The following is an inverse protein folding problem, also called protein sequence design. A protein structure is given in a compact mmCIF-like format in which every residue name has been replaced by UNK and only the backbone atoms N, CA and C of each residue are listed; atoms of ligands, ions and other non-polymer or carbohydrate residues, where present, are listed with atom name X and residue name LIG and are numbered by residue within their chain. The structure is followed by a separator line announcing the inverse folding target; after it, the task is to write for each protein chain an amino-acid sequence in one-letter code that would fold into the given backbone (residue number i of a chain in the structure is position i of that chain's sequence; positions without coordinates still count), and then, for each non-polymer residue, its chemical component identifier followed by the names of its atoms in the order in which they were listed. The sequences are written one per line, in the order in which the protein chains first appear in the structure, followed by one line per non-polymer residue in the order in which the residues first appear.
data_IF_561590588020
#
_entry.id   IF_561590588020
#
_cell.length_a   1.000
_cell.length_b   1.000
_cell.length_c   1.000
_cell.angle_alpha   90.00
_cell.angle_beta   90.00
_cell.angle_gamma   90.00
#
_symmetry.space_group_name_H-M   'P 1'
#
loop_
_entity.id
_entity.type
_entity.pdbx_description
1 polymer ?
#
# COMPACT_ATOMS: atom_id res chain seq x y z
N UNK A 1 18.95 -18.44 13.04
CA UNK A 1 18.61 -18.41 14.43
C UNK A 1 19.93 -17.46 14.69
N UNK A 2 20.89 -17.83 14.81
CA UNK A 2 22.24 -16.84 15.11
C UNK A 2 22.67 -15.37 14.77
N UNK A 3 22.07 -15.08 13.17
CA UNK A 3 21.46 -13.95 12.46
C UNK A 3 21.03 -13.41 13.92
N UNK A 4 19.41 -13.97 14.04
CA UNK A 4 18.51 -13.04 14.20
C UNK A 4 18.60 -13.12 15.46
N UNK A 5 19.15 -13.95 16.26
CA UNK A 5 19.91 -13.70 17.84
C UNK A 5 20.77 -12.16 17.74
N UNK A 6 21.55 -12.21 17.08
CA UNK A 6 22.46 -11.01 17.10
C UNK A 6 21.68 -9.74 16.82
N UNK A 7 20.83 -10.11 15.30
CA UNK A 7 20.30 -8.55 15.38
C UNK A 7 19.14 -8.17 16.37
N UNK A 8 18.50 -8.86 17.25
CA UNK A 8 17.44 -8.95 18.36
C UNK A 8 18.31 -7.89 19.20
N UNK A 9 19.53 -8.77 19.45
CA UNK A 9 20.28 -7.74 20.77
C UNK A 9 20.58 -6.30 20.13
N UNK A 10 21.02 -6.20 18.94
CA UNK A 10 21.78 -4.87 18.34
C UNK A 10 20.99 -3.91 18.18
N UNK A 11 19.45 -4.11 17.70
CA UNK A 11 18.28 -3.71 17.87
C UNK A 11 17.21 -3.73 18.66
N UNK A 12 17.63 -3.34 20.13
CA UNK A 12 16.30 -4.05 20.98
C UNK A 12 14.77 -3.19 20.98
N UNK A 13 15.33 -1.95 20.03
CA UNK A 13 14.27 -1.14 19.92
C UNK A 13 13.29 -1.79 18.91
N UNK A 14 13.62 -2.78 18.09
CA UNK A 14 13.13 -3.48 17.08
C UNK A 14 11.78 -4.47 17.94
N UNK A 15 10.48 -4.34 17.90
CA UNK A 15 9.58 -5.27 18.13
C UNK A 15 9.00 -6.48 17.20
N UNK A 16 9.22 -6.38 16.19
CA UNK A 16 8.84 -7.19 15.56
C UNK A 16 9.79 -7.05 14.56
N UNK A 17 10.02 -8.50 14.38
CA UNK A 17 10.92 -9.46 12.77
C UNK A 17 10.34 -9.68 11.60
N UNK A 18 10.58 -9.72 10.64
CA UNK A 18 9.67 -9.96 9.04
C UNK A 18 10.88 -10.60 8.31
N UNK A 19 10.44 -11.93 8.10
CA UNK A 19 11.26 -12.90 7.38
C UNK A 19 10.26 -12.95 5.73
N UNK A 20 10.88 -12.70 4.67
CA UNK A 20 10.70 -12.16 3.52
C UNK A 20 11.62 -13.60 2.68
N UNK A 21 10.73 -14.44 2.23
CA UNK A 21 11.46 -15.33 1.14
C UNK A 21 11.87 -14.69 -0.32
N UNK A 22 13.01 -14.82 -1.02
CA UNK A 22 13.11 -14.21 -2.30
C UNK A 22 12.39 -14.59 -3.80
N UNK A 23 12.00 -15.83 -3.53
CA UNK A 23 11.12 -16.30 -4.65
C UNK A 23 9.82 -16.04 -4.89
N UNK A 24 8.95 -15.12 -3.60
CA UNK A 24 7.40 -15.02 -3.48
C UNK A 24 7.14 -13.89 -4.03
N UNK A 25 6.26 -13.32 -4.42
CA UNK A 25 5.28 -11.89 -4.93
C UNK A 25 4.38 -11.60 -3.82
N UNK A 26 3.93 -10.46 -3.92
CA UNK A 26 2.95 -9.90 -3.24
C UNK A 26 2.66 -10.20 -1.50
N UNK A 27 3.90 -10.47 -1.22
CA UNK A 27 4.10 -11.14 0.36
C UNK A 27 3.49 -11.87 0.74
N UNK A 28 3.26 -13.13 -0.31
CA UNK A 28 2.90 -14.24 0.02
C UNK A 28 4.47 -15.27 0.93
N UNK A 29 5.52 -14.68 0.64
CA UNK A 29 6.50 -15.36 1.41
C UNK A 29 6.75 -14.96 2.54
N UNK A 30 5.89 -13.94 3.28
CA UNK A 30 6.21 -13.48 4.56
C UNK A 30 5.84 -13.84 5.37
N UNK A 31 6.62 -14.22 6.58
CA UNK A 31 6.43 -14.44 7.90
C UNK A 31 7.14 -13.25 9.28
N UNK A 32 6.41 -13.16 10.34
CA UNK A 32 6.73 -12.27 11.08
C UNK A 32 6.30 -12.77 12.58
N UNK A 33 7.48 -12.43 13.23
CA UNK A 33 6.74 -12.56 14.69
C UNK A 33 7.42 -10.94 15.62
N UNK A 34 6.49 -11.00 16.64
CA UNK A 34 6.30 -9.79 17.89
C UNK A 34 7.69 -10.43 18.69
N UNK A 35 8.47 -10.47 18.61
CA UNK A 35 9.93 -11.05 19.11
C UNK A 35 9.86 -10.25 20.52
N UNK A 36 9.89 -9.01 20.33
CA UNK A 36 9.70 -8.02 22.01
C UNK A 36 8.51 -8.67 23.06
N UNK A 37 7.21 -9.45 22.86
CA UNK A 37 6.19 -9.32 23.35
C UNK A 37 6.60 -11.18 23.80
N UNK A 38 7.01 -11.83 23.08
CA UNK A 38 7.19 -13.11 23.19
C UNK A 38 8.03 -13.89 23.66
N UNK A 39 9.33 -13.02 23.69
CA UNK A 39 11.11 -13.90 24.05
C UNK A 39 11.14 -13.69 25.37
N UNK A 40 11.04 -14.61 26.32
CA UNK A 40 11.23 -14.50 27.65
C UNK A 40 11.95 -13.84 28.30
N UNK A 41 13.15 -13.80 28.15
CA UNK A 41 14.55 -12.86 28.43
C UNK A 41 14.55 -11.83 28.13
N UNK A 42 13.50 -11.01 27.30
CA UNK A 42 13.59 -9.55 26.77
C UNK A 42 13.78 -8.62 27.75
N UNK A 43 12.52 -8.75 28.39
CA UNK A 43 12.63 -7.77 29.94
C UNK A 43 13.71 -7.25 30.50
N UNK A 44 14.57 -8.48 30.71
CA UNK A 44 15.69 -8.25 31.40
C UNK A 44 16.88 -8.40 30.57
N UNK A 45 17.03 -8.15 29.28
CA UNK A 45 18.08 -7.88 28.28
C UNK A 45 17.52 -6.25 28.24
N UNK A 46 16.49 -6.10 28.16
CA UNK A 46 16.27 -4.13 28.44
C UNK A 46 16.96 -3.59 29.20
N UNK A 47 16.85 -3.93 30.31
CA UNK A 47 17.76 -3.49 31.86
C UNK A 47 19.08 -3.34 31.95
N UNK A 48 19.42 -4.76 31.36
CA UNK A 48 20.71 -4.70 31.17
C UNK A 48 21.92 -4.33 30.10
N UNK A 49 20.82 -3.60 28.69
CA UNK A 49 21.08 -2.64 27.63
C UNK A 49 21.53 -1.45 28.31
N UNK A 50 20.81 -1.23 29.05
CA UNK A 50 20.44 0.31 30.00
C UNK A 50 22.22 0.63 30.37
N UNK A 51 22.79 -0.88 30.84
CA UNK A 51 23.74 -0.69 31.54
C UNK A 51 25.22 -0.42 30.48
N UNK A 52 25.11 -1.46 29.80
CA UNK A 52 26.05 -1.20 28.44
C UNK A 52 26.63 0.16 27.61
N UNK A 53 25.36 0.49 27.71
CA UNK A 53 26.09 1.89 26.91
C UNK A 53 26.67 2.95 27.67
N UNK A 54 27.14 2.85 28.89
CA UNK A 54 28.00 3.31 29.59
C UNK A 54 29.24 2.80 29.58
N UNK A 55 29.46 1.47 29.59
CA UNK A 55 30.55 0.67 29.92
C UNK A 55 30.95 -0.44 28.34
N UNK A 56 31.97 -0.43 28.27
CA UNK A 56 32.79 -0.56 26.98
C UNK A 56 33.66 -2.10 27.14
N UNK A 57 33.32 -2.33 28.46
CA UNK A 57 34.23 -3.51 29.11
C UNK A 57 33.38 -4.81 29.46
N UNK A 58 31.52 -4.40 29.30
CA UNK A 58 30.54 -5.58 29.20
C UNK A 58 30.18 -6.54 27.95
N UNK A 59 31.20 -7.34 27.58
CA UNK A 59 31.74 -7.81 26.51
C UNK A 59 30.80 -9.06 26.99
N UNK A 60 31.03 -9.69 27.97
CA UNK A 60 30.83 -11.12 28.74
C UNK A 60 29.29 -10.74 29.06
N UNK A 61 28.87 -9.96 29.34
CA UNK A 61 27.29 -9.62 29.59
C UNK A 61 26.56 -9.46 28.32
N UNK A 62 26.43 -9.24 26.89
CA UNK A 62 26.63 -9.14 25.70
C UNK A 62 26.53 -10.68 25.65
N UNK A 63 27.19 -11.39 25.61
CA UNK A 63 27.57 -12.57 25.31
C UNK A 63 26.75 -13.50 26.12
N UNK A 64 26.57 -13.59 27.04
CA UNK A 64 25.11 -14.20 27.59
C UNK A 64 24.14 -14.08 27.51
N UNK A 65 23.46 -12.58 26.81
CA UNK A 65 22.47 -11.96 26.50
C UNK A 65 21.93 -12.70 25.14
N UNK A 66 23.11 -12.46 24.33
CA UNK A 66 22.80 -13.56 23.22
C UNK A 66 22.64 -14.71 23.41
N UNK A 67 23.39 -15.81 24.26
CA UNK A 67 23.36 -16.69 24.26
C UNK A 67 21.83 -17.31 24.66
N UNK A 68 21.29 -16.35 25.61
CA UNK A 68 19.87 -17.05 26.23
C UNK A 68 19.20 -16.41 25.07
N UNK A 69 18.82 -15.30 23.88
CA UNK A 69 18.27 -14.98 23.04
C UNK A 69 18.57 -16.47 22.12
N UNK A 70 19.72 -17.15 21.95
CA UNK A 70 19.61 -17.81 21.26
C UNK A 70 19.26 -19.61 21.40
N UNK A 71 19.04 -19.35 22.84
CA UNK A 71 18.62 -20.64 23.80
C UNK A 71 16.64 -20.84 23.01
N UNK A 72 16.81 -19.09 23.35
CA UNK A 72 14.63 -19.37 23.67
C UNK A 72 14.20 -19.01 22.05
N UNK A 73 14.78 -18.74 21.13
CA UNK A 73 14.24 -18.19 19.73
C UNK A 73 13.42 -19.42 18.93
N UNK A 74 13.99 -20.94 18.86
CA UNK A 74 14.21 -21.59 18.46
C UNK A 74 11.86 -22.08 18.88
N UNK A 75 11.61 -22.12 20.14
CA UNK A 75 10.48 -22.30 20.51
C UNK A 75 10.11 -21.22 20.58
N UNK A 76 9.82 -19.92 20.83
CA UNK A 76 9.04 -18.74 20.04
C UNK A 76 8.98 -18.68 18.62
N UNK A 77 9.50 -18.54 18.12
CA UNK A 77 9.33 -18.81 16.23
C UNK A 77 8.97 -19.89 16.22
N UNK A 78 8.54 -21.56 16.75
CA UNK A 78 7.25 -22.56 16.58
C UNK A 78 6.29 -21.97 17.01
N UNK A 79 5.96 -21.47 17.96
CA UNK A 79 4.66 -20.85 18.93
C UNK A 79 4.50 -20.10 18.09
N UNK A 80 4.51 -18.65 17.97
CA UNK A 80 4.68 -17.44 17.61
C UNK A 80 4.54 -16.96 15.90
N UNK A 81 5.28 -17.40 15.14
CA UNK A 81 5.21 -16.94 13.92
C UNK A 81 4.14 -16.74 13.21
N UNK A 82 3.57 -15.87 12.13
CA UNK A 82 2.04 -15.58 12.01
C UNK A 82 2.95 -16.02 10.61
N UNK A 83 2.14 -16.40 9.88
CA UNK A 83 2.45 -16.39 8.32
C UNK A 83 1.45 -15.56 7.53
N UNK A 84 1.74 -14.83 6.62
CA UNK A 84 0.85 -13.91 5.61
C UNK A 84 0.09 -15.02 5.04
N UNK A 85 0.75 -16.18 4.02
CA UNK A 85 0.00 -17.16 3.51
C UNK A 85 0.11 -18.49 4.09
N UNK A 86 -0.92 -18.51 5.28
CA UNK A 86 -1.68 -19.41 6.24
C UNK A 86 -1.91 -20.26 4.98
N UNK A 87 -2.38 -20.51 3.73
CA UNK A 87 -2.50 -21.87 3.11
C UNK A 87 -1.58 -22.62 2.75
N UNK A 88 0.10 -22.09 2.45
CA UNK A 88 1.12 -22.44 1.86
C UNK A 88 1.75 -22.72 2.81
N UNK A 89 1.83 -21.63 4.53
CA UNK A 89 2.74 -22.04 5.17
C UNK A 89 2.11 -22.54 6.15
N UNK A 90 2.03 -23.31 7.67
CA UNK A 90 1.53 -23.90 8.59
C UNK A 90 1.91 -24.28 9.71
N UNK A 91 3.92 -24.41 9.60
CA UNK A 91 4.70 -24.36 10.89
C UNK A 91 6.03 -23.75 10.38
N UNK A 92 6.81 -23.45 11.65
CA UNK A 92 8.36 -22.27 11.34
C UNK A 92 8.84 -23.27 10.66
N UNK A 93 8.99 -24.73 10.97
CA UNK A 93 10.06 -25.60 10.80
C UNK A 93 9.78 -25.81 8.73
N UNK A 94 8.33 -25.88 8.55
CA UNK A 94 8.11 -26.12 7.46
C UNK A 94 8.36 -24.62 6.56
N UNK A 95 8.32 -23.73 7.20
CA UNK A 95 8.60 -22.30 6.61
C UNK A 95 9.84 -21.95 6.43
N UNK A 96 10.93 -22.27 7.67
CA UNK A 96 11.87 -21.98 7.22
C UNK A 96 12.88 -23.24 6.80
N UNK A 97 12.53 -24.41 6.08
CA UNK A 97 13.09 -25.56 4.99
C UNK A 97 13.03 -24.33 4.04
N UNK A 98 12.07 -23.89 3.71
CA UNK A 98 11.72 -22.95 2.04
C UNK A 98 12.72 -22.02 2.18
N UNK A 99 12.62 -21.06 3.47
CA UNK A 99 13.59 -20.00 3.57
C UNK A 99 14.87 -20.01 3.54
N UNK A 100 15.44 -21.42 3.81
CA UNK A 100 16.91 -21.87 3.49
C UNK A 100 17.10 -22.30 2.39
N UNK A 101 16.13 -23.11 2.00
CA UNK A 101 16.69 -23.52 0.08
C UNK A 101 16.64 -22.48 -1.14
N UNK A 102 15.56 -21.44 -0.72
CA UNK A 102 15.70 -20.44 -1.74
C UNK A 102 16.07 -19.09 -1.39
N UNK A 103 17.18 -19.07 0.43
CA UNK A 103 17.05 -17.48 0.46
C UNK A 103 15.92 -16.67 0.80
N UNK A 104 16.49 -15.84 1.71
CA UNK A 104 15.78 -14.56 2.29
C UNK A 104 16.21 -13.78 3.04
N UNK A 105 15.42 -12.59 3.24
CA UNK A 105 15.94 -11.26 4.59
C UNK A 105 15.10 -11.68 5.23
N UNK A 106 15.91 -11.15 6.41
CA UNK A 106 15.49 -10.78 8.29
C UNK A 106 15.42 -9.48 7.98
N UNK A 107 14.51 -8.62 7.88
CA UNK A 107 14.07 -7.28 8.21
C UNK A 107 13.74 -6.60 9.72
N UNK A 108 13.53 -5.79 10.00
CA UNK A 108 12.85 -5.03 11.20
C UNK A 108 12.00 -4.34 10.26
N UNK A 109 11.00 -4.73 11.70
CA UNK A 109 9.60 -3.98 11.00
C UNK A 109 9.64 -2.54 11.76
N UNK A 110 8.93 -1.49 11.04
CA UNK A 110 9.30 0.11 11.81
C UNK A 110 8.56 -0.30 13.79
N UNK A 111 9.04 0.50 14.10
CA UNK A 111 8.90 0.40 15.90
C UNK A 111 8.16 1.17 15.97
N UNK A 112 6.87 1.39 15.32
CA UNK A 112 5.58 2.57 15.40
C UNK A 112 4.19 1.44 15.18
N UNK A 113 3.57 1.96 15.82
CA UNK A 113 2.20 1.04 15.95
C UNK A 113 1.09 2.13 14.73
N UNK A 114 1.80 2.71 14.38
CA UNK A 114 0.73 3.48 12.89
C UNK A 114 2.18 3.67 11.77
N UNK A 115 1.90 2.95 10.75
CA UNK A 115 2.86 2.78 9.93
C UNK A 115 2.10 2.88 8.12
N UNK A 116 2.32 3.84 7.80
CA UNK A 116 1.71 3.78 6.40
C UNK A 116 2.61 3.56 5.13
N UNK A 117 2.45 3.07 4.08
CA UNK A 117 3.15 2.42 2.96
C UNK A 117 2.69 3.12 1.46
N UNK A 118 4.14 3.20 0.90
CA UNK A 118 3.47 4.41 -0.20
C UNK A 118 4.28 3.52 -1.28
N UNK A 119 3.66 3.32 -2.32
CA UNK A 119 4.55 3.06 -4.20
C UNK A 119 4.76 4.19 -4.62
N UNK A 120 6.27 4.27 -5.19
CA UNK A 120 6.47 5.14 -6.46
C UNK A 120 6.72 4.77 -7.78
N UNK A 121 5.77 4.64 -8.79
CA UNK A 121 6.45 4.10 -9.83
C UNK A 121 7.08 5.26 -11.12
N UNK A 122 8.26 5.03 -11.35
CA UNK A 122 9.37 5.39 -12.52
C UNK A 122 9.50 4.68 -13.51
N UNK A 123 10.24 5.38 -14.47
CA UNK A 123 10.51 4.80 -15.23
C UNK A 123 12.18 5.28 -15.95
N UNK A 124 13.10 4.12 -16.01
CA UNK A 124 14.33 5.03 -16.44
C UNK A 124 14.45 4.49 -17.93
N UNK A 125 14.67 5.50 -18.90
CA UNK A 125 14.76 5.26 -20.07
C UNK A 125 16.36 4.58 -20.79
N UNK A 126 17.03 3.90 -21.93
CA UNK A 126 18.05 4.04 -22.00
C UNK A 126 19.15 5.02 -22.45
N UNK A 127 18.41 6.06 -22.37
CA UNK A 127 19.64 6.96 -22.61
C UNK A 127 19.65 8.15 -21.16
N UNK A 128 19.01 7.52 -19.83
CA UNK A 128 19.37 7.93 -19.21
C UNK A 128 18.36 8.68 -18.23
N UNK A 129 17.47 9.78 -18.97
CA UNK A 129 16.67 9.75 -18.95
C UNK A 129 15.27 9.07 -17.59
N UNK A 130 15.09 9.78 -16.52
CA UNK A 130 13.92 9.34 -15.44
C UNK A 130 12.25 9.95 -15.52
N UNK A 131 11.49 9.56 -15.38
CA UNK A 131 9.99 10.00 -15.09
C UNK A 131 9.48 9.07 -13.95
N UNK A 132 8.95 9.59 -13.20
CA UNK A 132 7.91 9.52 -11.98
C UNK A 132 6.64 9.62 -12.69
N UNK A 133 5.86 8.54 -12.74
CA UNK A 133 4.67 8.13 -13.06
C UNK A 133 3.36 8.28 -12.51
N UNK A 134 3.23 7.65 -11.03
CA UNK A 134 2.39 7.85 -10.05
C UNK A 134 2.95 7.64 -9.00
N UNK A 135 2.66 7.98 -8.09
CA UNK A 135 2.45 8.16 -6.51
C UNK A 135 1.14 7.50 -5.83
N UNK A 136 1.05 6.76 -5.04
CA UNK A 136 0.05 6.18 -4.02
C UNK A 136 0.79 5.52 -3.02
N UNK A 137 -0.59 5.99 -1.72
CA UNK A 137 -0.47 5.42 -0.44
C UNK A 137 -1.11 3.50 -0.56
N UNK A 138 -0.55 2.98 -0.36
CA UNK A 138 -0.62 1.75 -0.23
C UNK A 138 -1.90 1.20 0.44
N UNK A 139 -3.03 0.46 0.25
CA UNK A 139 -4.44 -0.31 0.89
C UNK A 139 -3.56 -1.91 1.18
N UNK A 140 -4.46 -2.15 2.47
CA UNK A 140 -4.25 -3.54 2.51
C UNK A 140 -5.03 -4.17 3.16
N UNK A 141 -5.68 -4.40 2.45
CA UNK A 141 -7.05 -5.07 2.65
C UNK A 141 -7.19 -6.19 3.21
N UNK A 142 -6.63 -7.26 2.70
CA UNK A 142 -6.30 -8.36 2.88
C UNK A 142 -4.90 -9.18 3.89
N UNK A 143 -3.52 -8.23 3.96
CA UNK A 143 -2.38 -7.93 4.51
C UNK A 143 -1.89 -6.94 4.86
N UNK A 144 -1.45 -6.97 6.07
CA UNK A 144 -0.58 -5.56 6.42
C UNK A 144 0.90 -5.54 5.42
N UNK A 145 1.14 -6.74 4.57
CA UNK A 145 2.38 -6.68 4.14
C UNK A 145 2.23 -6.95 1.98
N UNK A 146 0.93 -7.02 2.05
CA UNK A 146 0.51 -6.93 0.13
C UNK A 146 -0.23 -5.75 0.22
N UNK A 147 0.43 -5.17 -0.56
CA UNK A 147 -0.49 -4.12 -1.82
C UNK A 147 -1.78 -4.34 -2.32
N UNK A 148 -3.00 -4.20 -1.82
CA UNK A 148 -4.04 -4.95 -2.18
C UNK A 148 -4.66 -3.53 -3.68
N UNK A 149 -4.42 -2.25 -3.61
CA UNK A 149 -4.93 -1.16 -3.97
C UNK A 149 -3.70 0.17 -4.27
N UNK A 150 -3.84 1.46 -4.68
CA UNK A 150 -2.74 2.90 -4.20
C UNK A 150 -4.66 3.76 -4.13
N UNK A 151 -4.59 4.18 -3.37
CA UNK A 151 -5.03 5.92 -3.23
C UNK A 151 -3.71 6.90 -4.05
N UNK A 152 -4.62 7.36 -5.26
CA UNK A 152 -3.67 8.44 -5.55
C UNK A 152 -4.11 9.54 -6.00
N UNK A 153 -3.38 10.62 -5.98
CA UNK A 153 -1.65 10.54 -5.42
C UNK A 153 -1.73 10.34 -3.61
N UNK A 154 -0.26 9.89 -3.89
CA UNK A 154 0.08 9.83 -2.63
C UNK A 154 0.13 11.10 -1.88
N UNK A 155 -0.46 10.93 -0.55
CA UNK A 155 -0.67 11.99 0.64
C UNK A 155 -0.29 12.18 1.85
N UNK A 156 0.38 10.67 1.77
CA UNK A 156 1.09 11.17 3.07
C UNK A 156 2.48 11.46 4.07
N UNK A 157 3.26 11.76 2.68
CA UNK A 157 4.94 11.86 3.06
C UNK A 157 5.24 13.29 2.01
N UNK A 158 5.90 14.24 2.34
CA UNK A 158 6.09 15.65 2.01
C UNK A 158 6.65 14.91 0.36
N UNK A 159 6.42 15.21 -0.57
CA UNK A 159 6.73 15.05 -1.75
C UNK A 159 8.20 15.21 -1.80
N UNK A 160 9.07 16.64 -1.65
CA UNK A 160 10.33 16.80 -1.83
C UNK A 160 11.27 15.79 -1.32
N UNK A 161 10.80 15.08 0.14
CA UNK A 161 11.47 14.23 0.66
C UNK A 161 11.42 12.53 -0.03
N UNK A 162 10.31 12.65 -0.92
CA UNK A 162 9.97 11.53 -1.72
C UNK A 162 11.01 11.55 -2.83
N UNK A 163 10.82 12.47 -3.48
CA UNK A 163 11.69 13.09 -5.18
C UNK A 163 13.53 12.60 -4.85
N UNK A 164 13.49 13.14 -3.86
CA UNK A 164 15.02 12.89 -3.15
C UNK A 164 15.54 11.84 -3.14
N UNK A 165 14.80 10.86 -2.65
CA UNK A 165 15.38 9.81 -2.50
C UNK A 165 14.97 8.76 -3.66
N UNK A 166 14.10 9.05 -4.88
CA UNK A 166 13.92 8.75 -5.78
C UNK A 166 15.08 8.85 -6.93
N UNK A 167 15.36 10.17 -6.80
CA UNK A 167 16.17 10.68 -7.02
C UNK A 167 17.67 10.17 -7.20
N UNK A 168 18.39 9.40 -5.63
CA UNK A 168 19.05 9.15 -4.84
C UNK A 168 19.07 7.04 -6.06
N UNK A 169 18.22 6.79 -5.70
CA UNK A 169 17.48 5.84 -6.15
C UNK A 169 18.09 5.14 -7.75
N UNK A 170 17.40 6.33 -8.58
CA UNK A 170 17.86 6.66 -9.76
C UNK A 170 19.02 6.72 -10.81
N UNK A 171 20.04 7.47 -9.75
CA UNK A 171 21.48 7.70 -9.99
C UNK A 171 21.95 5.99 -9.71
N UNK A 172 21.82 5.49 -8.69
CA UNK A 172 22.67 3.76 -8.50
C UNK A 172 21.74 2.75 -9.49
N UNK A 173 20.78 3.71 -9.88
CA UNK A 173 20.13 2.12 -11.05
C UNK A 173 20.39 2.41 -12.15
N UNK A 174 21.09 3.71 -12.68
CA UNK A 174 21.98 4.46 -13.77
C UNK A 174 22.93 3.20 -14.29
N UNK A 175 24.01 4.00 -12.68
CA UNK A 175 25.25 3.22 -12.14
C UNK A 175 25.50 1.60 -12.61
N UNK A 176 24.77 1.16 -12.45
CA UNK A 176 24.08 -0.34 -12.92
C UNK A 176 23.33 -0.71 -13.95
N UNK A 177 23.73 0.02 -14.92
CA UNK A 177 22.75 -0.48 -16.14
C UNK A 177 21.28 -0.66 -15.92
N UNK A 178 21.14 -0.25 -15.06
CA UNK A 178 19.10 -1.22 -14.50
C UNK A 178 18.06 0.36 -15.24
N UNK A 179 17.46 -0.77 -16.29
CA UNK A 179 16.56 0.44 -16.87
C UNK A 179 15.44 0.37 -17.06
N UNK A 180 14.14 0.19 -17.43
CA UNK A 180 12.69 0.04 -17.56
C UNK A 180 12.22 0.57 -16.42
N UNK A 181 10.83 -0.15 -16.43
CA UNK A 181 9.48 0.45 -14.92
C UNK A 181 10.47 -0.33 -13.84
N UNK A 182 9.93 0.19 -12.68
CA UNK A 182 10.36 0.73 -11.75
C UNK A 182 9.46 1.11 -10.53
N UNK A 183 8.93 0.34 -9.69
CA UNK A 183 8.18 0.70 -8.78
C UNK A 183 9.02 0.39 -6.98
N UNK A 184 8.90 1.72 -6.07
CA UNK A 184 9.39 1.86 -5.27
C UNK A 184 8.70 1.93 -4.00
N UNK A 185 8.88 0.82 -3.28
CA UNK A 185 7.93 0.88 -1.79
C UNK A 185 8.63 1.83 -0.91
N UNK A 186 8.08 2.38 0.06
CA UNK A 186 8.38 3.13 1.12
C UNK A 186 7.23 2.78 2.30
N UNK A 187 8.15 2.80 3.76
CA UNK A 187 7.06 2.99 4.96
C UNK A 187 7.65 4.01 5.66
N UNK A 188 6.70 4.77 5.96
CA UNK A 188 6.60 6.33 6.71
C UNK A 188 5.94 5.64 7.91
N UNK A 189 6.79 6.24 9.34
CA UNK A 189 6.06 6.37 10.52
C UNK A 189 6.76 7.46 11.68
N UNK A 190 6.22 7.53 12.57
CA UNK A 190 6.35 8.34 13.78
C UNK A 190 7.70 7.69 14.58
N UNK A 191 8.85 7.61 14.89
CA UNK A 191 9.64 8.00 15.85
C UNK A 191 9.24 8.34 17.08
N UNK A 192 8.84 7.12 17.88
CA UNK A 192 8.74 7.45 19.24
C UNK A 192 9.84 8.25 20.43
N UNK A 193 11.05 8.29 19.43
CA UNK A 193 12.34 8.65 20.58
C UNK A 193 12.48 10.02 20.03
N UNK A 194 12.13 10.49 19.06
CA UNK A 194 12.51 12.21 18.09
C UNK A 194 11.58 12.41 17.74
N UNK A 195 9.60 11.96 17.75
CA UNK A 195 8.81 12.86 17.57
C UNK A 195 8.47 12.95 16.08
N UNK A 196 9.58 12.64 15.33
CA UNK A 196 9.65 12.86 13.44
C UNK A 196 9.44 11.39 12.97
N UNK A 197 8.59 12.58 11.68
CA UNK A 197 7.87 11.48 10.61
C UNK A 197 9.98 10.32 10.10
N UNK A 198 10.00 9.03 9.89
CA UNK A 198 11.07 8.97 9.35
C UNK A 198 10.31 8.25 8.43
N UNK A 199 10.99 8.29 7.41
CA UNK A 199 10.41 7.36 5.89
C UNK A 199 11.62 5.85 5.36
N UNK A 200 11.69 4.91 5.18
CA UNK A 200 12.40 3.76 4.82
C UNK A 200 11.85 3.46 3.81
N UNK A 201 12.76 2.69 3.23
CA UNK A 201 12.92 2.40 1.50
C UNK A 201 12.83 0.34 1.93
N UNK A 202 11.50 0.02 1.69
CA UNK A 202 11.47 -1.29 1.77
C UNK A 202 11.34 -2.07 0.93
N UNK A 203 11.03 -1.87 -0.27
CA UNK A 203 11.16 -2.79 -1.65
C UNK A 203 11.62 -1.79 -2.72
N UNK A 204 12.34 -2.90 -4.22
CA UNK A 204 11.83 -2.38 -5.30
C UNK A 204 12.15 -3.06 -6.39
N UNK A 205 10.98 -2.85 -7.22
CA UNK A 205 10.02 -4.16 -7.94
C UNK A 205 10.61 -3.68 -9.65
N UNK A 206 11.41 -4.50 -9.83
CA UNK A 206 11.76 -3.71 -11.61
C UNK A 206 10.73 -4.74 -12.80
N UNK A 207 10.39 -3.71 -13.39
CA UNK A 207 8.65 -4.35 -14.39
C UNK A 207 7.45 -3.32 -14.48
N UNK A 208 7.27 -3.67 -15.73
CA UNK A 208 5.67 -2.83 -15.91
C UNK A 208 4.76 -3.41 -14.33
N UNK A 209 4.20 -2.80 -13.88
CA UNK A 209 3.12 -2.88 -12.61
C UNK A 209 2.21 -2.84 -13.10
N UNK A 210 0.89 -2.88 -12.52
CA UNK A 210 -0.71 -2.65 -12.67
C UNK A 210 -0.68 -1.64 -11.99
N UNK A 211 0.16 -1.24 -11.55
CA UNK A 211 0.02 0.45 -11.00
C UNK A 211 0.16 1.44 -11.88
N UNK A 212 1.20 1.07 -12.64
CA UNK A 212 0.78 1.96 -13.65
C UNK A 212 0.12 1.40 -15.15
N UNK A 213 -0.32 0.69 -15.16
CA UNK A 213 -1.16 0.06 -15.97
C UNK A 213 -2.93 0.95 -15.65
N UNK A 214 -3.13 0.99 -14.79
CA UNK A 214 -4.75 1.79 -14.09
C UNK A 214 -4.23 3.42 -14.16
N UNK A 215 -3.00 3.33 -13.68
CA UNK A 215 -2.55 5.23 -14.12
C UNK A 215 -3.22 5.47 -15.71
N UNK A 216 -2.10 4.73 -16.60
CA UNK A 216 -2.61 4.63 -17.32
C UNK A 216 -3.86 4.85 -18.40
N UNK A 217 -4.66 3.74 -17.70
CA UNK A 217 -6.05 4.31 -18.02
C UNK A 217 -7.15 5.20 -17.80
N UNK A 218 -6.73 5.49 -16.55
CA UNK A 218 -6.98 7.17 -15.91
C UNK A 218 -6.66 8.29 -16.44
N UNK A 219 -5.61 8.05 -16.08
CA UNK A 219 -4.33 9.09 -17.58
C UNK A 219 -5.19 9.19 -19.12
N UNK A 220 -5.75 8.61 -19.54
CA UNK A 220 -6.62 8.30 -20.76
C UNK A 220 -7.79 9.07 -20.32
N UNK A 221 -8.49 8.09 -19.71
CA UNK A 221 -10.50 8.46 -19.64
C UNK A 221 -10.04 9.96 -18.98
N UNK A 222 -9.41 10.38 -17.97
CA UNK A 222 -9.18 11.66 -18.13
C UNK A 222 -8.57 12.69 -18.71
N UNK A 223 -7.83 12.42 -19.27
CA UNK A 223 -6.89 13.28 -20.06
C UNK A 223 -5.91 14.26 -18.61
N UNK A 224 -5.66 13.54 -17.68
CA UNK A 224 -5.25 14.06 -16.44
C UNK A 224 -3.43 14.39 -17.11
N UNK A 225 -2.81 15.19 -16.03
CA UNK A 225 -1.76 15.65 -15.77
C UNK A 225 -1.20 15.30 -14.11
N UNK A 226 -0.53 14.21 -13.88
CA UNK A 226 0.49 14.50 -12.98
C UNK A 226 1.67 15.02 -12.49
N UNK A 227 1.72 15.74 -12.16
CA UNK A 227 2.65 16.61 -11.69
C UNK A 227 3.78 15.79 -10.39
N UNK A 228 4.87 15.58 -11.06
CA UNK A 228 5.64 14.73 -9.93
C UNK A 228 6.63 15.17 -8.90
N UNK A 229 6.51 16.63 -9.50
CA UNK A 229 7.23 17.54 -8.28
C UNK A 229 6.41 17.92 -7.20
N UNK A 230 5.35 18.08 -6.96
CA UNK A 230 4.43 18.36 -6.35
C UNK A 230 2.66 17.31 -6.04
N UNK A 231 3.21 15.96 -6.60
CA UNK A 231 2.40 14.77 -6.38
C UNK A 231 0.92 15.09 -6.44
N UNK A 232 0.19 16.14 -7.31
CA UNK A 232 -1.02 16.76 -7.71
C UNK A 232 -1.21 15.86 -9.08
N UNK A 233 -2.14 15.63 -9.12
CA UNK A 233 -3.24 15.27 -10.29
C UNK A 233 -3.96 16.01 -10.75
N UNK A 234 -3.86 16.61 -11.67
CA UNK A 234 -4.58 18.04 -12.18
C UNK A 234 -5.62 17.06 -13.52
N UNK A 235 -6.97 17.67 -13.42
CA UNK A 235 -7.72 17.37 -14.78
C UNK A 235 -7.97 18.78 -15.43
N UNK A 236 -8.51 18.85 -16.29
CA UNK A 236 -9.24 20.07 -17.11
C UNK A 236 -10.59 20.00 -17.55
N UNK A 237 -11.39 20.41 -17.20
CA UNK A 237 -13.37 20.25 -17.03
C UNK A 237 -13.27 21.11 -18.06
N UNK A 238 -14.30 21.25 -18.77
CA UNK A 238 -15.18 22.03 -19.28
C UNK A 238 -16.28 22.85 -18.50
N UNK A 239 -16.70 24.00 -17.88
CA UNK A 239 -18.23 24.59 -17.54
C UNK A 239 -18.72 25.89 -18.34
N UNK A 240 -19.79 24.98 -18.27
CA UNK A 240 -20.72 26.21 -18.91
C UNK A 240 -21.20 27.26 -18.34
N UNK A 241 -20.64 28.63 -19.08
CA UNK A 241 -20.91 30.12 -18.18
C UNK A 241 -22.22 29.95 -18.23
N UNK A 242 -22.40 29.87 -16.45
CA UNK A 242 -23.90 30.38 -16.73
C UNK A 242 -24.49 31.72 -17.41
N UNK A 243 -25.41 31.84 -18.43
CA UNK A 243 -26.08 33.03 -19.25
C UNK A 243 -26.52 33.53 -17.83
N UNK A 244 -26.35 35.24 -17.81
CA UNK A 244 -27.52 36.22 -17.28
C UNK A 244 -28.50 36.47 -18.60
N UNK A 245 -29.49 35.99 -18.28
CA UNK A 245 -30.80 36.49 -19.29
C UNK A 245 -30.76 37.17 -20.11
N UNK A 246 -29.84 36.16 -21.00
CA UNK A 246 -29.98 37.29 -22.80
C UNK A 246 -30.39 36.21 -23.62
N UNK A 247 -31.29 36.39 -24.50
CA UNK A 247 -31.41 35.11 -25.36
C UNK A 247 -30.99 35.89 -26.64
N UNK A 248 -29.68 35.58 -27.03
CA UNK A 248 -28.99 35.91 -28.32
C UNK A 248 -28.34 34.18 -28.56
N UNK A 249 -28.63 33.94 -30.04
CA UNK A 249 -28.55 32.28 -30.23
C UNK A 249 -26.96 32.18 -30.65
N UNK A 250 -25.76 32.67 -29.99
CA UNK A 250 -24.61 32.06 -30.05
C UNK A 250 -24.58 30.57 -29.37
N UNK A 251 -23.73 30.21 -29.57
CA UNK A 251 -22.86 28.98 -29.92
C UNK A 251 -22.32 29.00 -27.86
N UNK A 252 -22.81 27.89 -27.19
CA UNK A 252 -22.37 28.20 -25.64
C UNK A 252 -21.38 27.94 -25.04
N UNK A 253 -20.96 29.20 -24.30
CA UNK A 253 -19.77 29.56 -24.12
C UNK A 253 -19.02 28.53 -23.01
N UNK A 254 -17.73 28.16 -22.92
CA UNK A 254 -17.09 27.16 -22.11
C UNK A 254 -15.91 27.90 -21.33
N UNK A 255 -16.00 27.98 -20.02
CA UNK A 255 -14.41 27.91 -19.70
C UNK A 255 -13.91 26.73 -18.90
N UNK A 256 -12.48 26.72 -19.26
CA UNK A 256 -11.87 25.41 -18.80
C UNK A 256 -11.33 26.08 -17.73
N UNK A 257 -11.31 24.85 -16.73
CA UNK A 257 -11.11 24.79 -15.43
C UNK A 257 -10.27 23.62 -14.67
N UNK A 258 -9.35 23.57 -13.91
CA UNK A 258 -8.09 23.05 -13.69
C UNK A 258 -8.86 22.60 -12.26
N UNK A 259 -9.07 20.81 -11.68
CA UNK A 259 -9.24 20.50 -11.02
C UNK A 259 -8.03 19.41 -10.29
N UNK A 260 -7.82 19.65 -8.94
CA UNK A 260 -7.09 18.31 -8.70
C UNK A 260 -8.20 17.39 -8.21
N UNK A 261 -7.45 16.05 -8.81
CA UNK A 261 -8.25 14.94 -8.67
C UNK A 261 -7.72 13.67 -7.97
N UNK A 262 -8.41 13.07 -7.15
CA UNK A 262 -7.73 11.61 -6.20
C UNK A 262 -8.44 10.96 -7.29
N UNK A 263 -7.77 9.39 -6.89
CA UNK A 263 -8.42 8.26 -7.60
C UNK A 263 -7.66 6.88 -6.55
N UNK A 264 -8.83 6.16 -6.39
CA UNK A 264 -8.30 4.77 -5.78
C UNK A 264 -9.07 3.83 -6.98
N UNK A 265 -7.93 2.99 -6.52
CA UNK A 265 -7.70 1.42 -7.40
C UNK A 265 -7.58 0.72 -7.05
N UNK A 266 -8.06 -0.63 -7.54
CA UNK A 266 -7.06 -2.36 -6.94
C UNK A 266 -7.71 -2.91 -8.52
N UNK A 267 -6.40 -4.12 -8.83
CA UNK A 267 -6.69 -4.80 -9.73
C UNK A 267 -7.51 -6.45 -9.33
N UNK A 268 -7.28 -6.28 -7.84
CA UNK A 268 -7.47 -7.55 -6.77
C UNK A 268 -8.61 -8.01 -6.55
N UNK A 269 -9.71 -7.23 -7.02
CA UNK A 269 -11.27 -7.28 -6.16
C UNK A 269 -11.76 -9.09 -6.89
N UNK A 270 -11.58 -9.36 -6.15
CA UNK A 270 -12.53 -11.22 -6.13
C UNK A 270 -13.69 -11.29 -5.73
N UNK A 271 -14.45 -11.73 -6.60
CA UNK A 271 -15.97 -12.54 -6.14
C UNK A 271 -16.33 -13.57 -7.14
N UNK A 272 -16.66 -15.00 -6.61
CA UNK A 272 -17.30 -15.99 -6.87
C UNK A 272 -18.01 -15.91 -7.97
N UNK A 273 -19.18 -15.22 -7.95
CA UNK A 273 -20.25 -15.20 -8.52
C UNK A 273 -19.97 -14.01 -9.65
N UNK A 274 -18.36 -13.83 -9.92
CA UNK A 274 -18.85 -12.61 -11.08
C UNK A 274 -18.44 -13.80 -12.47
N UNK A 275 -18.24 -15.13 -12.18
CA UNK A 275 -17.96 -15.83 -12.99
C UNK A 275 -19.52 -15.89 -13.98
N UNK A 276 -20.48 -16.33 -12.80
CA UNK A 276 -21.97 -16.31 -13.41
C UNK A 276 -22.52 -15.29 -14.01
N UNK A 277 -22.34 -14.35 -13.27
CA UNK A 277 -22.67 -13.09 -14.14
C UNK A 277 -22.40 -12.15 -15.78
N UNK A 278 -22.82 -12.38 -17.13
CA UNK A 278 -22.60 -11.70 -17.77
C UNK A 278 -22.13 -10.49 -17.78
N UNK A 279 -21.27 -10.17 -18.50
CA UNK A 279 -20.62 -8.17 -18.11
C UNK A 279 -21.86 -6.91 -18.71
N UNK A 280 -22.73 -7.64 -19.70
CA UNK A 280 -23.53 -6.27 -19.68
C UNK A 280 -24.60 -6.54 -18.64
N UNK A 281 -25.41 -7.55 -17.93
CA UNK A 281 -26.03 -7.55 -16.93
C UNK A 281 -24.93 -6.71 -15.54
N UNK A 282 -23.85 -7.09 -15.48
CA UNK A 282 -22.83 -6.41 -14.44
C UNK A 282 -23.15 -4.99 -14.49
N UNK A 283 -22.73 -4.28 -15.56
CA UNK A 283 -22.64 -2.80 -16.20
C UNK A 283 -23.89 -2.41 -16.14
N UNK A 284 -25.02 -3.31 -16.52
CA UNK A 284 -26.43 -2.56 -16.47
C UNK A 284 -26.58 -2.51 -15.10
N UNK A 285 -26.74 -3.30 -13.78
CA UNK A 285 -26.88 -3.21 -12.08
C UNK A 285 -25.84 -1.95 -12.07
N UNK A 286 -25.03 -2.04 -12.60
CA UNK A 286 -23.67 -1.20 -12.20
C UNK A 286 -24.10 0.53 -12.41
N UNK A 287 -25.15 1.12 -13.48
CA UNK A 287 -25.56 1.68 -13.94
C UNK A 287 -26.80 2.35 -13.44
N UNK A 288 -27.82 1.62 -12.58
CA UNK A 288 -28.39 1.72 -12.33
C UNK A 288 -28.60 1.76 -10.64
N UNK A 289 -27.33 1.61 -11.01
CA UNK A 289 -26.95 2.17 -8.86
C UNK A 289 -25.97 3.46 -9.24
N UNK A 290 -25.80 4.15 -10.27
CA UNK A 290 -24.77 5.17 -10.51
C UNK A 290 -23.76 4.86 -9.93
N UNK A 291 -23.50 3.49 -9.94
CA UNK A 291 -22.40 3.48 -10.73
C UNK A 291 -21.58 3.32 -11.83
N UNK A 292 -20.74 4.30 -12.13
CA UNK A 292 -19.91 4.53 -13.46
C UNK A 292 -19.18 5.73 -13.37
N UNK A 293 -18.72 5.80 -15.33
CA UNK A 293 -17.81 7.39 -15.20
C UNK A 293 -18.85 8.59 -16.23
N UNK A 294 -18.50 9.43 -15.88
CA UNK A 294 -19.22 10.85 -16.08
C UNK A 294 -17.67 11.38 -16.99
N UNK A 295 -18.41 11.22 -18.46
CA UNK A 295 -17.13 11.43 -19.60
C UNK A 295 -16.87 12.94 -19.09
N UNK A 296 -18.05 13.89 -19.03
CA UNK A 296 -18.00 15.29 -19.08
C UNK A 296 -17.37 16.01 -17.56
N UNK A 297 -17.69 15.33 -16.56
CA UNK A 297 -16.77 15.64 -14.92
C UNK A 297 -15.66 15.28 -14.81
N UNK A 298 -15.18 13.80 -15.95
CA UNK A 298 -14.48 12.83 -15.75
C UNK A 298 -14.03 12.64 -14.31
N UNK A 299 -15.05 11.84 -13.93
CA UNK A 299 -15.29 11.65 -12.05
C UNK A 299 -16.21 10.41 -12.20
N UNK A 300 -16.23 9.52 -11.41
CA UNK A 300 -16.72 8.18 -10.92
C UNK A 300 -15.95 6.97 -11.29
N UNK A 301 -16.32 5.88 -11.76
CA UNK A 301 -15.87 4.11 -11.74
C UNK A 301 -15.71 4.36 -12.85
N UNK A 302 -14.28 3.28 -12.98
CA UNK A 302 -14.18 2.60 -14.46
C UNK A 302 -13.55 1.42 -13.43
N UNK A 303 -14.04 0.12 -14.86
CA UNK A 303 -13.88 -1.26 -14.60
C UNK A 303 -12.87 -1.68 -15.29
N UNK A 304 -11.81 -2.18 -15.06
CA UNK A 304 -10.58 -3.61 -16.01
C UNK A 304 -11.37 -4.69 -15.49
N UNK A 305 -11.50 -5.34 -16.78
CA UNK A 305 -11.65 -6.61 -16.91
C UNK A 305 -10.74 -7.48 -16.89
N UNK A 306 -10.45 -8.33 -16.25
CA UNK A 306 -9.43 -9.34 -16.57
C UNK A 306 -9.85 -11.03 -17.03
N UNK A 307 -9.54 -11.31 -17.99
CA UNK A 307 -9.97 -12.35 -18.46
C UNK A 307 -8.95 -13.30 -18.26
N UNK A 308 -9.44 -13.73 -17.15
CA UNK A 308 -8.98 -14.94 -15.90
C UNK A 308 -10.00 -16.44 -16.70
N UNK A 309 -8.94 -17.59 -16.02
CA UNK A 309 -10.03 -19.02 -16.26
C UNK A 309 -11.15 -19.09 -16.06
N UNK A 310 -11.52 -18.22 -14.48
CA UNK A 310 -12.95 -18.26 -13.81
C UNK A 310 -13.72 -17.11 -13.89
N UNK A 311 -13.25 -15.76 -14.25
CA UNK A 311 -14.02 -14.50 -14.62
C UNK A 311 -14.18 -14.25 -13.00
N UNK A 312 -13.43 -14.40 -12.14
CA UNK A 312 -14.29 -14.70 -10.74
C UNK A 312 -13.03 -12.73 -10.07
N UNK A 313 -12.76 -12.23 -11.02
CA UNK A 313 -11.58 -11.14 -10.93
C UNK A 313 -12.56 -10.22 -11.51
N UNK A 314 -12.21 -8.52 -11.22
CA UNK A 314 -12.29 -7.45 -11.73
C UNK A 314 -11.51 -6.70 -10.75
N UNK A 315 -10.83 -5.37 -12.29
CA UNK A 315 -10.76 -4.26 -11.66
C UNK A 315 -11.16 -3.02 -11.18
N UNK A 316 -10.94 -2.10 -10.46
CA UNK A 316 -12.15 -0.96 -10.34
C UNK A 316 -11.14 0.24 -9.94
N UNK A 317 -11.28 1.31 -10.32
CA UNK A 317 -10.87 2.57 -10.41
C UNK A 317 -12.01 3.82 -10.08
N UNK A 318 -12.18 4.26 -9.19
CA UNK A 318 -12.98 5.14 -8.72
C UNK A 318 -12.26 6.63 -8.40
N UNK A 319 -12.39 7.87 -8.69
CA UNK A 319 -12.37 9.05 -9.06
C UNK A 319 -13.04 10.13 -8.77
N UNK A 320 -12.64 11.33 -7.80
CA UNK A 320 -13.19 12.21 -7.29
C UNK A 320 -12.77 13.27 -6.97
N UNK A 321 -13.07 14.29 -6.68
CA UNK A 321 -12.65 16.02 -6.14
C UNK A 321 -11.47 15.89 -4.88
N UNK A 322 -11.90 15.12 -4.24
CA UNK A 322 -11.22 14.69 -2.67
C UNK A 322 -11.03 13.28 -2.52
N UNK A 323 -9.99 13.47 -2.12
CA UNK A 323 -9.87 11.71 -1.32
C UNK A 323 -10.38 11.10 -0.39
N UNK A 324 -11.22 11.96 0.57
CA UNK A 324 -12.19 11.44 1.05
C UNK A 324 -13.90 10.95 0.33
N UNK A 325 -14.33 11.85 -0.38
CA UNK A 325 -15.28 11.29 -1.21
C UNK A 325 -14.74 10.32 -2.09
N UNK A 326 -13.36 10.22 -2.75
CA UNK A 326 -12.92 9.13 -3.19
C UNK A 326 -13.19 8.01 -2.25
N UNK A 327 -12.47 8.00 -1.43
CA UNK A 327 -12.47 6.58 -0.51
C UNK A 327 -14.16 6.53 -0.02
N UNK A 328 -15.17 7.36 0.10
CA UNK A 328 -16.29 7.04 -0.04
C UNK A 328 -17.16 6.46 -0.66
N UNK A 329 -16.41 7.08 -1.96
CA UNK A 329 -17.62 6.53 -2.89
C UNK A 329 -16.88 5.19 -3.68
N UNK A 330 -15.67 5.17 -3.04
CA UNK A 330 -15.66 3.22 -3.37
C UNK A 330 -15.63 2.20 -2.80
N UNK A 331 -16.45 2.39 -1.25
CA UNK A 331 -16.33 1.71 -0.21
C UNK A 331 -17.95 1.74 -1.13
N UNK A 332 -18.95 2.63 -1.24
CA UNK A 332 -20.26 2.78 -1.60
C UNK A 332 -20.54 1.67 -2.54
N UNK A 333 -19.28 2.17 -3.76
CA UNK A 333 -19.73 1.19 -5.05
C UNK A 333 -19.60 0.06 -4.41
N UNK A 334 -18.41 -0.24 -3.76
CA UNK A 334 -18.14 -2.01 -3.56
C UNK A 334 -19.00 -2.60 -2.17
N UNK A 335 -19.75 -1.74 -1.51
CA UNK A 335 -20.75 -2.48 -0.69
C UNK A 335 -22.01 -2.52 -1.73
N UNK A 336 -22.09 -1.81 -2.65
CA UNK A 336 -23.69 -1.75 -3.98
C UNK A 336 -23.41 -3.06 -4.59
N UNK A 337 -22.17 -3.43 -5.00
CA UNK A 337 -21.87 -4.15 -5.85
C UNK A 337 -22.28 -5.76 -5.29
N UNK A 338 -21.50 -5.85 -4.06
CA UNK A 338 -21.37 -6.62 -2.67
C UNK A 338 -22.55 -7.53 -2.94
N UNK A 339 -23.24 -6.30 -2.82
CA UNK A 339 -25.43 -6.99 -2.28
C UNK A 339 -25.71 -7.38 -3.56
N UNK A 340 -25.41 -6.67 -4.40
CA UNK A 340 -26.27 -7.20 -5.90
C UNK A 340 -26.03 -8.58 -6.23
N UNK A 341 -24.45 -9.12 -5.97
CA UNK A 341 -24.06 -10.25 -6.44
C UNK A 341 -23.89 -11.23 -5.32
N UNK A 342 -24.07 -10.86 -4.32
CA UNK A 342 -23.66 -11.85 -3.10
C UNK A 342 -25.64 -12.59 -2.50
N UNK A 343 -25.91 -13.74 -3.40
CA UNK A 343 -27.10 -14.98 -2.69
C UNK A 343 -26.87 -14.67 -1.02
N UNK A 344 -27.70 -14.64 -0.14
CA UNK A 344 -28.10 -14.74 0.94
C UNK A 344 -26.88 -16.17 1.77
N UNK A 345 -26.63 -17.19 0.76
CA UNK A 345 -25.81 -18.27 1.31
C UNK A 345 -24.58 -18.14 1.01
N UNK A 346 -24.02 -17.63 0.25
CA UNK A 346 -22.75 -17.62 -0.10
C UNK A 346 -21.33 -16.02 0.35
N UNK A 347 -21.35 -15.71 1.91
CA UNK A 347 -20.92 -14.31 2.00
C UNK A 347 -19.16 -14.35 2.43
N UNK A 348 -18.52 -15.55 2.34
CA UNK A 348 -17.36 -16.14 2.50
C UNK A 348 -16.46 -16.14 1.56
N UNK A 349 -17.16 -15.80 0.22
CA UNK A 349 -16.10 -16.01 -1.00
C UNK A 349 -15.97 -14.53 -1.79
N UNK A 350 -15.88 -13.49 -1.15
CA UNK A 350 -15.26 -12.41 -1.80
C UNK A 350 -14.05 -11.62 -0.81
N UNK A 351 -13.52 -10.57 -1.67
CA UNK A 351 -12.26 -9.89 -1.08
C UNK A 351 -12.91 -8.56 -0.27
N UNK A 352 -14.41 -8.22 -0.90
CA UNK A 352 -14.75 -7.03 -1.51
C UNK A 352 -15.28 -5.80 0.31
N UNK A 353 -15.38 -7.25 1.29
CA UNK A 353 -15.77 -6.44 2.73
C UNK A 353 -14.63 -6.34 3.40
N UNK A 354 -13.74 -6.94 2.71
CA UNK A 354 -12.09 -7.06 3.69
C UNK A 354 -11.56 -5.61 3.03
N UNK A 355 -11.87 -4.89 1.56
CA UNK A 355 -10.97 -3.89 1.14
C UNK A 355 -12.19 -2.94 1.90
N UNK A 356 -13.27 -2.98 1.95
CA UNK A 356 -14.54 -1.96 2.45
C UNK A 356 -14.26 -1.38 4.01
N UNK A 357 -13.77 -2.65 4.99
CA UNK A 357 -13.38 -2.44 6.30
C UNK A 357 -11.93 -1.79 6.59
N UNK A 358 -11.13 -1.49 5.74
CA UNK A 358 -9.71 -1.35 5.49
C UNK A 358 -10.03 -0.03 5.61
N UNK A 359 -10.20 0.58 4.14
CA UNK A 359 -11.01 2.00 4.00
C UNK A 359 -11.66 2.76 4.61
N UNK A 360 -12.89 2.06 5.30
CA UNK A 360 -13.35 2.53 7.00
C UNK A 360 -12.62 2.46 7.87
N UNK A 361 -11.49 1.96 7.98
CA UNK A 361 -10.56 2.16 9.07
C UNK A 361 -9.73 3.43 8.53
N UNK A 362 -9.23 3.45 7.71
CA UNK A 362 -8.64 4.58 7.06
C UNK A 362 -9.31 5.76 7.59
N UNK A 363 -10.60 5.86 6.58
CA UNK A 363 -11.36 6.97 7.15
C UNK A 363 -11.91 7.71 8.46
N UNK A 364 -11.73 6.48 9.41
CA UNK A 364 -12.14 7.08 10.72
C UNK A 364 -11.19 7.34 11.47
N UNK A 365 -9.73 7.46 10.76
CA UNK A 365 -8.54 7.86 11.20
C UNK A 365 -8.16 9.23 10.94
N UNK A 366 -8.48 9.34 9.92
CA UNK A 366 -8.88 10.94 9.12
C UNK A 366 -9.65 11.77 9.92
N UNK A 367 -10.62 11.40 10.12
CA UNK A 367 -12.00 12.22 10.85
C UNK A 367 -11.35 12.60 12.26
N UNK A 368 -10.65 11.35 12.83
CA UNK A 368 -9.97 11.69 14.54
C UNK A 368 -9.40 12.81 14.18
N UNK A 369 -7.91 12.74 13.52
CA UNK A 369 -7.20 13.75 12.63
C UNK A 369 -7.41 15.08 12.64
N UNK A 370 -8.33 14.93 11.78
CA UNK A 370 -8.81 16.70 11.69
C UNK A 370 -9.17 17.19 13.21
N UNK A 371 -10.37 16.09 13.40
CA UNK A 371 -10.93 16.94 15.08
C UNK A 371 -10.22 17.63 15.55
N UNK A 372 -8.70 16.83 15.94
CA UNK A 372 -7.67 17.01 16.87
C UNK A 372 -7.17 18.28 16.71
N UNK A 373 -6.94 18.27 15.02
CA UNK A 373 -6.13 19.69 14.46
C UNK A 373 -6.94 20.93 14.97
N UNK A 374 -8.42 20.88 14.40
CA UNK A 374 -9.42 21.49 15.49
C UNK A 374 -9.27 22.37 16.28
N UNK A 375 -9.23 21.02 17.51
CA UNK A 375 -9.01 21.63 18.91
C UNK A 375 -7.87 22.35 19.48
N UNK A 376 -6.86 22.41 18.53
CA UNK A 376 -5.30 22.62 18.72
C UNK A 376 -5.24 24.40 18.15
N UNK A 377 -5.81 24.75 17.18
CA UNK A 377 -6.12 26.00 16.41
C UNK A 377 -6.71 26.79 17.15
#
# INVERSE_FOLDING_TARGET
YESLAYLILEHLDVQRWIFKIDDHFDGQGIAYCDIAIYLPCYKDILKEADKWSNNKSLQVEKKHSYTKILSELSDVLDKHTIYVNKTQFNSWQTYLKFFLSEGGIIEAYPPSNSVTSITICLSIEPNGYYSLICSGDQLHAESQFSCWGLSFPQSSIDSNQLNNYCLLIVEQCKQRNIYGYIDIDFVGFIDKKTNEQKLWITDLCIGYSEHISLYRIMQYTTIGQFNSQTHKFIVKTKQIKQRLRNWQNGAPEYTIIEKNRYAIWSSKLYHKNLSNIHYSIFFHMCRSHGVGFDIREKQGSIFTLYECDHHEHIGMITISDTLQNTLTNFVCYLNTIYQEITPVDMKQQSNFMLAVNDIENILGITQENISLNTITS
#
